data_IF_313514170529
#
_entry.id   IF_313514170529
#
_cell.length_a   1.000
_cell.length_b   1.000
_cell.length_c   1.000
_cell.angle_alpha   90.00
_cell.angle_beta   90.00
_cell.angle_gamma   90.00
#
_symmetry.space_group_name_H-M   'P 1'
#
loop_
_entity.id
_entity.type
_entity.pdbx_description
1 polymer ?
#
# COMPACT_ATOMS: atom_id res chain seq x y z
N UNK A 1 -51.78 -20.88 45.33
CA UNK A 1 -50.54 -20.19 45.40
C UNK A 1 -49.45 -20.51 44.12
N UNK A 2 -49.54 -19.41 43.74
CA UNK A 2 -48.89 -19.32 42.46
C UNK A 2 -47.26 -19.05 42.30
N UNK A 3 -46.65 -20.07 42.00
CA UNK A 3 -45.09 -19.79 41.41
C UNK A 3 -45.15 -19.48 40.06
N UNK A 4 -43.91 -18.14 39.60
CA UNK A 4 -43.93 -17.49 38.88
C UNK A 4 -43.48 -18.20 37.80
N UNK A 5 -43.16 -18.03 36.35
CA UNK A 5 -42.47 -18.17 35.30
C UNK A 5 -41.52 -17.65 35.30
N UNK A 6 -40.62 -18.48 35.31
CA UNK A 6 -39.05 -17.86 34.91
C UNK A 6 -39.33 -17.29 33.11
N UNK A 7 -38.21 -16.20 32.93
CA UNK A 7 -38.22 -15.43 31.79
C UNK A 7 -37.39 -16.18 31.09
N UNK A 8 -37.80 -16.63 30.00
CA UNK A 8 -36.70 -17.07 28.89
C UNK A 8 -35.88 -16.24 28.62
N UNK A 9 -34.73 -16.22 28.90
CA UNK A 9 -33.49 -15.47 28.28
C UNK A 9 -33.92 -15.56 26.89
N UNK A 10 -33.27 -14.07 26.04
CA UNK A 10 -33.50 -13.83 24.33
C UNK A 10 -32.37 -14.43 24.24
N UNK A 11 -33.18 -15.65 22.90
CA UNK A 11 -31.67 -16.43 22.80
C UNK A 11 -30.52 -15.63 21.90
N UNK A 12 -29.64 -15.10 22.27
CA UNK A 12 -28.63 -14.58 21.86
C UNK A 12 -28.80 -14.65 20.35
N UNK A 13 -28.65 -14.19 19.47
CA UNK A 13 -28.39 -13.68 18.19
C UNK A 13 -26.68 -13.67 18.02
N UNK A 14 -26.19 -14.96 18.04
CA UNK A 14 -25.14 -15.29 17.53
C UNK A 14 -24.90 -14.36 16.25
N UNK A 15 -24.84 -13.20 16.47
CA UNK A 15 -23.81 -12.48 15.05
C UNK A 15 -22.97 -13.63 15.00
N UNK A 16 -22.76 -14.36 14.04
CA UNK A 16 -21.65 -15.17 13.45
C UNK A 16 -20.85 -13.88 12.83
N UNK A 17 -19.73 -13.66 13.35
CA UNK A 17 -19.02 -12.35 12.77
C UNK A 17 -18.64 -13.06 11.60
N UNK A 18 -19.36 -12.93 10.57
CA UNK A 18 -18.32 -13.15 8.91
C UNK A 18 -17.40 -12.76 8.97
N UNK A 19 -16.22 -13.79 9.23
CA UNK A 19 -14.53 -13.60 9.42
C UNK A 19 -14.68 -12.82 7.84
N UNK A 20 -14.17 -11.76 7.69
CA UNK A 20 -14.01 -11.68 6.31
C UNK A 20 -13.20 -12.47 5.20
N UNK A 21 -14.18 -13.48 4.42
CA UNK A 21 -13.34 -14.17 4.23
C UNK A 21 -11.66 -13.57 3.37
N UNK A 22 -11.04 -14.59 3.45
CA UNK A 22 -9.40 -13.84 2.75
C UNK A 22 -9.70 -13.57 1.66
N UNK A 23 -10.03 -12.43 0.68
CA UNK A 23 -10.05 -12.11 -0.17
C UNK A 23 -9.35 -12.74 -1.19
N UNK A 24 -9.28 -13.62 -1.96
CA UNK A 24 -9.09 -14.63 -2.68
C UNK A 24 -8.29 -14.72 -3.97
N UNK A 25 -7.05 -13.69 -4.16
CA UNK A 25 -6.12 -13.27 -5.57
C UNK A 25 -5.93 -14.53 -5.63
N UNK A 26 -6.62 -14.57 -7.28
CA UNK A 26 -6.72 -16.12 -8.17
C UNK A 26 -4.95 -15.89 -8.93
N UNK A 27 -4.49 -16.60 -9.76
CA UNK A 27 -2.86 -16.97 -10.10
C UNK A 27 -2.77 -15.39 -11.03
N UNK A 28 -4.02 -15.52 -12.15
CA UNK A 28 -4.03 -14.55 -12.97
C UNK A 28 -4.09 -13.27 -12.79
N UNK A 29 -4.50 -12.77 -11.43
CA UNK A 29 -4.73 -11.75 -10.71
C UNK A 29 -3.26 -10.79 -10.08
N UNK A 30 -3.16 -12.24 -9.72
CA UNK A 30 -1.67 -11.95 -8.92
C UNK A 30 -0.39 -11.68 -10.47
N UNK A 31 -0.64 -12.17 -11.46
CA UNK A 31 0.95 -11.99 -12.05
C UNK A 31 0.32 -10.80 -13.07
N UNK A 32 -0.64 -10.07 -12.75
CA UNK A 32 -1.13 -8.78 -13.50
C UNK A 32 -0.40 -8.08 -12.40
N UNK A 33 -1.00 -8.22 -11.19
CA UNK A 33 -0.32 -7.14 -10.33
C UNK A 33 1.32 -7.00 -10.12
N UNK A 34 1.55 -8.17 -10.03
CA UNK A 34 3.35 -8.42 -10.36
C UNK A 34 3.85 -7.99 -11.50
N UNK A 35 3.31 -8.00 -12.39
CA UNK A 35 4.03 -7.42 -13.89
C UNK A 35 3.58 -5.83 -13.84
N UNK A 36 2.11 -5.47 -13.17
CA UNK A 36 2.25 -3.86 -13.40
C UNK A 36 2.90 -3.00 -12.43
N UNK A 37 3.11 -3.67 -11.31
CA UNK A 37 3.92 -3.04 -10.43
C UNK A 37 5.59 -3.04 -10.57
N UNK A 38 5.93 -4.28 -11.25
CA UNK A 38 7.55 -4.28 -12.56
C UNK A 38 7.51 -3.13 -13.45
N UNK A 39 6.72 -3.03 -14.21
CA UNK A 39 6.34 -1.64 -15.16
C UNK A 39 6.66 -0.86 -14.71
N UNK A 40 5.59 -0.24 -13.56
CA UNK A 40 5.39 1.06 -12.69
C UNK A 40 7.19 1.46 -11.96
N UNK A 41 8.21 0.21 -11.44
CA UNK A 41 9.13 0.51 -10.76
C UNK A 41 10.13 1.02 -12.01
N UNK A 42 10.25 0.17 -13.10
CA UNK A 42 10.98 1.17 -14.15
C UNK A 42 11.04 2.55 -14.29
N UNK A 43 9.58 3.09 -14.86
CA UNK A 43 9.84 4.67 -14.57
C UNK A 43 10.24 5.32 -13.17
N UNK A 44 9.55 4.83 -12.25
CA UNK A 44 9.73 5.53 -10.83
C UNK A 44 11.61 5.02 -10.26
N UNK A 45 12.19 4.29 -10.76
CA UNK A 45 13.65 4.17 -10.46
C UNK A 45 14.51 4.96 -11.52
N UNK A 46 13.81 5.75 -12.63
CA UNK A 46 14.29 6.39 -13.65
C UNK A 46 14.46 7.89 -13.27
N UNK A 47 13.04 8.42 -12.51
CA UNK A 47 12.78 9.34 -11.54
C UNK A 47 13.39 9.70 -10.45
N UNK A 48 13.86 8.70 -9.89
CA UNK A 48 14.38 8.61 -8.33
C UNK A 48 15.89 8.44 -8.94
N UNK A 49 16.90 8.19 -9.95
CA UNK A 49 18.06 8.45 -10.83
C UNK A 49 18.60 9.36 -11.09
N UNK A 50 16.81 10.40 -11.87
CA UNK A 50 17.68 11.36 -12.75
C UNK A 50 17.83 12.83 -11.81
N UNK A 51 16.34 12.37 -10.79
CA UNK A 51 16.67 13.58 -9.88
C UNK A 51 17.67 13.77 -9.19
N UNK A 52 18.02 12.50 -8.35
CA UNK A 52 19.33 12.29 -8.04
C UNK A 52 20.51 12.82 -8.23
N UNK A 53 20.71 12.21 -9.47
CA UNK A 53 22.06 12.49 -10.16
C UNK A 53 22.15 14.48 -10.79
N UNK A 54 20.99 14.77 -10.99
CA UNK A 54 20.70 16.75 -11.28
C UNK A 54 21.14 17.01 -9.62
N UNK A 55 20.33 16.55 -8.56
CA UNK A 55 20.82 17.68 -7.40
C UNK A 55 22.47 17.02 -7.02
N UNK A 56 22.84 16.08 -7.16
CA UNK A 56 24.05 15.73 -6.70
C UNK A 56 25.13 16.64 -8.07
N UNK A 57 24.82 16.69 -9.19
CA UNK A 57 25.51 17.10 -9.86
C UNK A 57 25.70 18.63 -9.92
N UNK A 58 24.84 19.52 -9.70
CA UNK A 58 24.20 20.89 -9.96
C UNK A 58 23.93 21.91 -8.72
N UNK A 59 24.08 21.27 -7.73
CA UNK A 59 24.54 21.84 -6.33
C UNK A 59 24.90 23.20 -6.61
N UNK A 60 25.81 23.66 -7.49
CA UNK A 60 26.29 25.04 -7.35
C UNK A 60 25.40 25.72 -8.32
N UNK A 61 24.87 25.19 -9.38
CA UNK A 61 24.38 26.10 -10.68
C UNK A 61 22.54 26.21 -10.13
N UNK A 62 21.91 25.30 -9.25
CA UNK A 62 20.65 25.61 -9.05
C UNK A 62 20.31 26.15 -8.31
N UNK A 63 19.22 26.74 -8.66
CA UNK A 63 18.55 28.48 -8.03
C UNK A 63 17.75 27.32 -6.58
N UNK A 64 18.06 27.48 -5.39
CA UNK A 64 17.50 27.18 -3.89
C UNK A 64 16.07 26.61 -4.04
N UNK A 65 15.22 27.01 -4.57
CA UNK A 65 13.86 26.93 -4.92
C UNK A 65 13.51 25.71 -5.65
N UNK A 66 14.70 25.66 -6.62
CA UNK A 66 14.43 24.39 -8.03
C UNK A 66 15.55 23.40 -7.30
N UNK A 67 16.14 23.32 -6.17
CA UNK A 67 16.98 22.36 -5.66
C UNK A 67 15.44 21.53 -4.58
N UNK A 68 15.29 22.52 -3.81
CA UNK A 68 13.91 22.01 -3.01
C UNK A 68 13.02 21.29 -3.42
N UNK A 69 12.75 21.51 -4.56
CA UNK A 69 11.45 21.33 -5.57
C UNK A 69 11.80 19.98 -6.19
N UNK A 70 13.48 19.17 -6.24
CA UNK A 70 13.73 17.94 -6.55
C UNK A 70 13.84 17.64 -5.70
N UNK A 71 14.39 17.87 -4.08
CA UNK A 71 14.43 17.34 -3.04
C UNK A 71 12.98 16.68 -2.96
N UNK A 72 11.81 17.66 -3.29
CA UNK A 72 10.64 17.23 -2.91
C UNK A 72 9.86 16.08 -3.71
N UNK A 73 10.67 15.96 -4.92
CA UNK A 73 10.07 14.74 -5.76
C UNK A 73 10.68 13.48 -5.23
N UNK A 74 12.15 14.10 -4.94
CA UNK A 74 13.01 12.71 -4.41
C UNK A 74 12.24 12.26 -3.64
N UNK A 75 11.56 12.47 -2.75
CA UNK A 75 11.14 12.48 -1.14
C UNK A 75 9.71 11.70 -1.40
N UNK A 76 8.83 12.58 -2.67
CA UNK A 76 7.54 11.27 -3.07
C UNK A 76 7.89 10.41 -3.97
N UNK A 77 8.85 10.42 -4.59
CA UNK A 77 9.38 9.01 -5.52
C UNK A 77 9.35 7.90 -4.46
N UNK A 78 10.88 8.05 -3.77
CA UNK A 78 11.21 7.24 -2.31
C UNK A 78 9.40 6.50 -1.44
N UNK A 79 8.66 7.77 -1.70
CA UNK A 79 7.52 7.06 -0.82
C UNK A 79 6.52 6.68 -1.92
N UNK A 80 6.59 7.12 -2.71
CA UNK A 80 5.82 5.60 -3.76
C UNK A 80 6.16 4.34 -4.24
N UNK A 81 7.66 4.36 -4.17
CA UNK A 81 8.99 2.94 -3.83
C UNK A 81 8.16 2.18 -2.71
N UNK A 82 8.34 2.89 -1.88
CA UNK A 82 7.61 1.70 -0.63
C UNK A 82 6.27 1.37 -0.39
N UNK A 83 5.40 2.49 -0.89
CA UNK A 83 4.11 1.95 -1.20
C UNK A 83 3.99 1.01 -1.84
N UNK A 84 4.97 0.91 -3.05
CA UNK A 84 5.06 -0.26 -4.00
C UNK A 84 5.11 -1.56 -3.42
N UNK A 85 6.42 -1.60 -2.85
CA UNK A 85 7.06 -2.69 -2.13
C UNK A 85 5.69 -3.15 -0.85
N UNK A 86 5.37 -2.20 -0.37
CA UNK A 86 4.52 -2.66 0.54
C UNK A 86 3.16 -3.18 0.05
N UNK A 87 2.08 -3.20 -0.87
CA UNK A 87 1.66 -4.07 -1.87
C UNK A 87 1.86 -5.45 -2.27
N UNK A 88 3.26 -5.19 -2.90
CA UNK A 88 3.97 -6.48 -3.50
C UNK A 88 3.90 -8.02 -2.52
N UNK A 89 4.58 -6.77 -1.34
CA UNK A 89 4.81 -7.76 -0.14
C UNK A 89 3.68 -8.76 0.23
N UNK A 90 2.42 -7.98 0.21
CA UNK A 90 1.08 -8.61 0.96
C UNK A 90 0.77 -9.69 0.19
N UNK A 91 1.28 -9.66 -1.52
CA UNK A 91 0.36 -10.69 -2.02
C UNK A 91 1.69 -11.87 -2.41
N UNK A 92 2.71 -11.86 -1.82
CA UNK A 92 3.72 -12.75 -2.03
C UNK A 92 3.27 -13.49 -0.21
N UNK A 93 2.81 -13.09 0.69
CA UNK A 93 2.35 -13.96 0.92
C UNK A 93 1.00 -14.61 1.73
N UNK A 94 0.89 -14.11 0.66
CA UNK A 94 -1.19 -15.23 0.21
C UNK A 94 -0.82 -16.52 -0.97
#
# INVERSE_FOLDING_TARGET
MTSPKKPKAPEGRTVESEKPQPFSIDATEREFLFRTFHDMRNPLHTILGYTSLVLRKSKEVLPEKQRENLEKVLVSAENLESMLERVIARYRSS
#
